data_IF_821317203938
#
_entry.id   IF_821317203938
#
_cell.length_a   1.000
_cell.length_b   1.000
_cell.length_c   1.000
_cell.angle_alpha   90.00
_cell.angle_beta   90.00
_cell.angle_gamma   90.00
#
_symmetry.space_group_name_H-M   'P 1'
#
loop_
_entity.id
_entity.type
_entity.pdbx_description
1 polymer ?
#
# COMPACT_ATOMS: atom_id res chain seq x y z
N UNK A 1 -22.78 23.38 -5.31
CA UNK A 1 -21.62 22.57 -6.64
C UNK A 1 -20.57 22.10 -5.21
N UNK A 2 -20.72 21.12 -5.45
CA UNK A 2 -19.75 20.37 -4.63
C UNK A 2 -18.24 20.66 -5.18
N UNK A 3 -17.38 21.00 -4.11
CA UNK A 3 -16.05 21.84 -4.38
C UNK A 3 -15.35 20.45 -4.40
N UNK A 4 -14.70 20.25 -5.68
CA UNK A 4 -13.79 19.11 -6.23
C UNK A 4 -12.59 19.02 -6.13
N UNK A 5 -11.87 18.93 -4.89
CA UNK A 5 -10.91 18.74 -4.50
C UNK A 5 -9.74 18.05 -5.26
N UNK A 6 -8.80 18.35 -6.01
CA UNK A 6 -7.64 18.06 -6.95
C UNK A 6 -6.90 17.64 -6.56
N UNK A 7 -5.75 16.39 -5.94
CA UNK A 7 -5.15 15.82 -5.11
C UNK A 7 -4.01 16.45 -6.17
N UNK A 8 -3.36 17.91 -6.25
CA UNK A 8 -2.45 18.22 -7.15
C UNK A 8 -1.26 17.91 -5.76
N UNK A 9 0.28 17.53 -6.15
CA UNK A 9 1.30 17.29 -5.59
C UNK A 9 1.15 16.43 -4.45
N UNK A 10 0.30 16.12 -4.78
CA UNK A 10 -0.39 14.68 -3.13
C UNK A 10 0.37 13.16 -4.01
N UNK A 11 1.12 12.45 -3.05
CA UNK A 11 1.38 11.24 -3.73
C UNK A 11 1.11 10.08 -2.86
N UNK A 12 0.75 10.65 -1.82
CA UNK A 12 0.25 9.62 -0.48
C UNK A 12 -1.22 8.86 -0.42
N UNK A 13 -1.87 7.40 -0.93
CA UNK A 13 -2.94 6.97 -1.01
C UNK A 13 -3.99 7.25 0.28
N UNK A 14 -3.37 7.44 1.65
CA UNK A 14 -3.48 8.07 2.87
C UNK A 14 -4.37 9.27 2.83
N UNK A 15 -3.48 10.17 2.52
CA UNK A 15 -3.66 11.35 2.10
C UNK A 15 -5.40 12.29 1.10
N UNK A 16 -4.82 11.23 0.32
CA UNK A 16 -6.22 11.19 -0.50
C UNK A 16 -7.65 10.48 -0.32
N UNK A 17 -7.35 9.91 0.64
CA UNK A 17 -8.45 9.57 1.01
C UNK A 17 -8.94 10.28 2.57
N UNK A 18 -8.50 10.66 3.13
CA UNK A 18 -8.56 11.72 4.05
C UNK A 18 -9.28 12.84 3.79
N UNK A 19 -8.64 13.51 2.78
CA UNK A 19 -9.08 14.39 1.90
C UNK A 19 -10.45 14.89 0.94
N UNK A 20 -10.36 13.37 1.06
CA UNK A 20 -11.94 13.21 0.20
C UNK A 20 -12.03 13.54 -1.23
N UNK A 21 -10.36 13.99 -1.19
CA UNK A 21 -10.32 13.72 -3.15
C UNK A 21 -10.63 13.35 -4.29
N UNK A 22 -10.43 13.79 -5.46
CA UNK A 22 -10.62 12.49 -6.72
C UNK A 22 -9.55 11.51 -6.75
N UNK A 23 -9.86 10.63 -6.45
CA UNK A 23 -9.26 9.39 -6.53
C UNK A 23 -9.55 8.44 -7.82
N UNK A 24 -8.79 8.26 -9.36
CA UNK A 24 -9.14 7.71 -9.84
C UNK A 24 -8.93 6.08 -9.72
N UNK A 25 -10.00 5.09 -9.16
CA UNK A 25 -10.46 3.46 -9.12
C UNK A 25 -8.97 2.47 -9.89
N UNK A 26 -7.64 2.33 -9.68
CA UNK A 26 -7.50 1.52 -10.05
C UNK A 26 -6.92 0.19 -9.64
N UNK A 27 -7.69 -0.24 -7.88
CA UNK A 27 -7.59 -1.19 -7.12
C UNK A 27 -7.85 -2.43 -7.86
N UNK A 28 -8.48 -2.65 -9.07
CA UNK A 28 -9.07 -3.96 -9.33
C UNK A 28 -7.55 -3.96 -9.97
N UNK A 29 -6.77 -3.35 -10.48
CA UNK A 29 -5.52 -3.73 -11.06
C UNK A 29 -3.95 -4.02 -9.70
N UNK A 30 -4.51 -3.53 -8.54
CA UNK A 30 -3.54 -3.69 -7.56
C UNK A 30 -3.98 -5.33 -6.46
N UNK A 31 -5.11 -5.42 -6.76
CA UNK A 31 -5.38 -7.05 -7.33
C UNK A 31 -5.34 -7.83 -7.89
N UNK A 32 -4.97 -7.28 -9.37
CA UNK A 32 -4.80 -8.88 -10.47
C UNK A 32 -3.30 -9.15 -9.89
N UNK A 33 -2.57 -7.37 -9.78
CA UNK A 33 -1.20 -7.75 -10.05
C UNK A 33 -0.71 -8.51 -8.43
N UNK A 34 -1.42 -8.19 -7.13
CA UNK A 34 -1.19 -9.22 -5.90
C UNK A 34 -1.18 -10.61 -5.82
N UNK A 35 -2.14 -11.24 -6.90
CA UNK A 35 -2.22 -12.27 -7.57
C UNK A 35 -1.52 -12.89 -8.20
N UNK A 36 -1.32 -12.57 -9.69
CA UNK A 36 -0.73 -13.04 -10.55
C UNK A 36 0.82 -12.97 -10.69
N UNK A 37 1.26 -11.97 -10.01
CA UNK A 37 3.02 -11.70 -10.00
C UNK A 37 4.28 -12.40 -9.34
N UNK A 38 4.98 -12.49 -9.23
CA UNK A 38 6.20 -13.00 -8.56
C UNK A 38 7.15 -11.67 -8.88
N UNK A 39 7.21 -11.02 -9.82
CA UNK A 39 7.88 -9.41 -10.13
C UNK A 39 7.47 -8.31 -10.47
N UNK A 40 7.28 -6.82 -10.18
CA UNK A 40 6.89 -5.87 -11.32
C UNK A 40 8.17 -4.80 -11.28
N UNK A 41 8.35 -4.89 -12.45
CA UNK A 41 9.33 -3.66 -12.90
C UNK A 41 8.56 -2.64 -13.06
N UNK A 42 8.39 -1.54 -12.32
CA UNK A 42 7.72 -0.14 -12.74
C UNK A 42 8.60 0.68 -13.63
N UNK A 43 8.64 0.52 -14.99
CA UNK A 43 9.54 1.44 -15.70
C UNK A 43 9.63 2.81 -15.92
N UNK A 44 10.13 3.79 -15.42
CA UNK A 44 10.53 5.13 -14.99
C UNK A 44 9.67 5.92 -15.87
N UNK A 45 8.62 6.15 -16.25
CA UNK A 45 7.69 7.42 -16.73
C UNK A 45 7.87 8.27 -15.61
N UNK A 46 8.02 9.77 -16.29
CA UNK A 46 7.77 10.67 -15.29
C UNK A 46 6.13 11.27 -15.11
N UNK A 47 5.59 11.19 -14.24
CA UNK A 47 4.30 11.68 -13.61
C UNK A 47 3.34 10.75 -13.63
N UNK A 48 3.83 9.52 -13.69
CA UNK A 48 3.22 8.18 -14.37
C UNK A 48 2.34 7.92 -12.84
N UNK A 49 2.25 8.34 -11.66
CA UNK A 49 2.01 7.96 -10.88
C UNK A 49 2.56 6.97 -9.65
N UNK A 50 3.75 6.53 -10.16
CA UNK A 50 4.32 5.11 -9.48
C UNK A 50 4.54 5.27 -7.81
N UNK A 51 4.48 6.77 -7.06
CA UNK A 51 4.53 6.95 -5.96
C UNK A 51 3.12 6.82 -5.05
N UNK A 52 1.94 7.10 -5.80
CA UNK A 52 0.81 6.35 -5.77
C UNK A 52 0.42 5.30 -6.05
N UNK A 53 0.95 4.18 -6.44
CA UNK A 53 0.45 3.20 -6.92
C UNK A 53 1.22 2.65 -5.33
N UNK A 54 3.17 2.48 -5.54
CA UNK A 54 3.21 2.28 -4.07
C UNK A 54 2.89 2.58 -2.88
N UNK A 55 2.10 3.40 -2.92
CA UNK A 55 1.78 3.90 -1.32
C UNK A 55 0.31 3.10 -1.20
N UNK A 56 -0.29 3.02 -2.30
CA UNK A 56 -1.92 2.10 -2.41
C UNK A 56 -1.33 0.35 -2.29
N UNK A 57 -0.74 0.00 -2.95
CA UNK A 57 0.63 -1.40 -2.93
C UNK A 57 0.49 -1.66 -0.92
N UNK A 58 1.42 -0.11 -0.57
CA UNK A 58 1.64 -0.45 0.52
C UNK A 58 0.41 -0.53 2.09
N UNK A 59 -0.10 0.33 1.80
CA UNK A 59 -1.80 0.38 2.30
C UNK A 59 -2.44 -0.95 2.30
N UNK A 60 -2.17 -1.41 1.10
CA UNK A 60 -2.88 -2.86 0.79
C UNK A 60 -2.35 -3.84 1.25
N UNK A 61 -1.32 -4.47 1.44
CA UNK A 61 -0.53 -5.76 2.01
C UNK A 61 -0.65 -5.41 3.42
N UNK A 62 -0.43 -4.12 4.16
CA UNK A 62 -0.73 -3.67 5.76
C UNK A 62 -1.98 -4.17 6.08
N UNK A 63 -3.15 -4.01 5.36
CA UNK A 63 -4.29 -5.10 5.89
C UNK A 63 -5.14 -3.50 6.07
N UNK A 64 -5.20 -2.41 5.42
CA UNK A 64 -5.76 -1.16 6.06
C UNK A 64 -7.00 -0.86 4.98
N UNK A 65 -7.91 -2.13 5.19
CA UNK A 65 -8.88 -1.93 4.39
C UNK A 65 -10.49 -0.66 4.63
N UNK A 66 -10.14 -0.23 5.49
CA UNK A 66 -10.87 1.38 6.22
C UNK A 66 -10.52 2.22 4.79
N UNK A 67 -9.61 2.10 4.44
CA UNK A 67 -9.07 2.92 3.01
C UNK A 67 -9.55 2.76 2.03
N UNK A 68 -10.14 1.54 1.69
CA UNK A 68 -10.34 1.02 0.39
C UNK A 68 -11.46 0.39 0.51
N UNK A 69 -12.45 1.12 1.41
CA UNK A 69 -13.35 1.00 1.43
C UNK A 69 -14.98 1.54 0.10
N UNK A 70 -15.27 1.04 -0.37
CA UNK A 70 -16.23 1.32 -1.72
C UNK A 70 -15.32 1.54 -3.19
N UNK A 71 -14.19 0.90 -3.34
CA UNK A 71 -13.38 0.96 -4.07
C UNK A 71 -13.65 -0.56 -4.81
N UNK A 72 -12.64 -1.04 -6.01
CA UNK A 72 -13.15 -2.42 -6.70
C UNK A 72 -13.00 -3.21 -5.82
N UNK A 73 -11.16 -3.04 -5.55
CA UNK A 73 -10.66 -3.78 -4.35
C UNK A 73 -11.93 -4.67 -2.81
N UNK A 74 -12.34 -3.60 -2.35
CA UNK A 74 -13.33 -3.87 -1.08
C UNK A 74 -14.25 -4.88 -1.69
N UNK A 75 -14.30 -4.84 -3.04
CA UNK A 75 -15.47 -6.22 -3.43
C UNK A 75 -14.97 -7.46 -4.00
N UNK A 76 -13.38 -7.21 -4.46
CA UNK A 76 -12.90 -8.37 -4.53
C UNK A 76 -12.57 -9.26 -3.59
N UNK A 77 -11.94 -8.64 -2.17
CA UNK A 77 -11.82 -8.97 -0.97
C UNK A 77 -12.73 -9.20 -0.08
N UNK A 78 -13.91 -9.83 -0.26
CA UNK A 78 -14.81 -9.31 0.43
C UNK A 78 -14.79 -10.23 1.60
N UNK A 79 -14.20 -11.58 1.68
CA UNK A 79 -14.27 -12.58 2.84
C UNK A 79 -13.14 -12.42 3.54
N UNK A 80 -11.71 -12.58 3.08
CA UNK A 80 -10.57 -12.40 3.94
C UNK A 80 -9.44 -11.56 3.14
N UNK A 81 -9.12 -10.50 4.35
CA UNK A 81 -8.05 -9.44 3.69
C UNK A 81 -6.85 -9.98 4.14
N UNK A 82 -5.76 -10.22 3.17
CA UNK A 82 -4.38 -10.80 3.19
C UNK A 82 -3.49 -9.95 3.96
N UNK A 83 -3.04 -9.83 5.13
CA UNK A 83 -1.99 -9.31 5.84
C UNK A 83 -0.72 -9.72 5.63
N UNK A 84 0.13 -9.10 5.05
CA UNK A 84 1.88 -9.41 4.65
C UNK A 84 2.49 -8.10 5.65
N UNK A 85 3.53 -8.58 6.13
CA UNK A 85 4.77 -7.92 6.49
C UNK A 85 5.86 -6.98 5.61
N UNK A 86 4.86 -5.41 5.07
CA UNK A 86 5.41 -4.53 4.52
C UNK A 86 6.85 -4.14 4.65
N UNK A 87 7.56 -4.45 4.05
CA UNK A 87 9.24 -4.01 3.61
C UNK A 87 9.60 -2.58 3.01
N UNK A 88 9.81 -1.05 3.43
CA UNK A 88 9.77 -0.29 1.92
C UNK A 88 11.21 0.26 2.26
N UNK A 89 12.08 0.01 1.35
CA UNK A 89 13.24 0.46 1.40
C UNK A 89 13.45 1.71 0.07
N UNK A 90 13.71 2.73 0.76
CA UNK A 90 13.95 4.12 0.42
C UNK A 90 15.62 4.49 -0.24
N UNK A 91 16.18 4.83 -0.93
CA UNK A 91 17.32 4.93 -1.64
C UNK A 91 17.89 6.36 -2.34
N UNK A 92 16.66 7.39 -1.76
CA UNK A 92 17.02 8.75 -1.52
C UNK A 92 17.78 9.13 -0.75
N UNK A 93 19.49 9.46 -1.11
CA UNK A 93 20.47 9.74 -0.96
C UNK A 93 20.55 9.96 0.74
N UNK A 94 20.23 9.33 1.34
CA UNK A 94 21.15 9.36 3.22
C UNK A 94 21.78 9.14 2.95
N UNK A 95 22.79 8.81 4.09
CA UNK A 95 24.33 8.47 4.41
C UNK A 95 23.60 7.46 5.48
N UNK A 96 23.38 5.87 4.96
CA UNK A 96 23.48 4.59 5.71
C UNK A 96 24.30 4.34 6.82
N UNK A 97 25.41 5.63 7.46
CA UNK A 97 26.53 4.86 8.32
C UNK A 97 26.48 4.41 9.29
N UNK A 98 25.02 4.45 9.95
CA UNK A 98 24.28 4.05 11.28
C UNK A 98 23.53 3.08 11.39
N UNK A 99 23.46 2.32 12.18
CA UNK A 99 22.22 1.23 12.53
C UNK A 99 20.96 2.30 12.71
N UNK A 100 21.47 3.43 13.40
CA UNK A 100 20.63 4.21 14.00
C UNK A 100 19.55 4.88 13.35
N UNK A 101 20.48 4.74 11.71
CA UNK A 101 20.05 6.11 10.86
C UNK A 101 18.27 5.00 9.81
N UNK A 102 18.54 3.98 10.64
CA UNK A 102 16.52 3.38 9.72
C UNK A 102 16.06 3.17 10.59
N UNK A 103 15.30 4.67 10.38
CA UNK A 103 14.18 4.56 11.59
C UNK A 103 13.16 3.20 10.69
N UNK A 104 13.48 2.17 11.22
CA UNK A 104 11.93 1.06 11.06
C UNK A 104 10.57 1.66 11.80
N UNK A 105 9.84 2.26 10.36
CA UNK A 105 8.62 2.41 10.93
C UNK A 105 8.06 1.02 11.09
N UNK A 106 7.73 0.56 12.36
CA UNK A 106 6.77 -0.60 12.53
C UNK A 106 5.44 -0.20 12.34
N UNK A 107 4.53 -0.73 12.08
CA UNK A 107 3.68 -1.37 12.84
C UNK A 107 3.48 -2.79 12.16
N UNK A 108 3.59 -3.34 13.29
CA UNK A 108 3.76 -4.91 12.95
C UNK A 108 2.69 -5.02 13.25
N UNK A 109 1.82 -5.77 12.14
CA UNK A 109 0.29 -6.16 12.81
C UNK A 109 1.04 -8.04 12.38
N UNK A 110 1.16 -7.61 14.28
CA UNK A 110 1.58 -8.90 15.08
C UNK A 110 0.19 -9.71 15.20
N UNK A 111 -0.34 -10.24 14.99
CA UNK A 111 -1.27 -11.39 15.49
C UNK A 111 -0.73 -12.88 15.13
N UNK A 112 0.43 -13.28 15.71
CA UNK A 112 1.14 -14.21 15.80
C UNK A 112 0.51 -14.70 16.37
N UNK A 113 -0.80 -15.47 16.17
CA UNK A 113 -1.74 -16.68 16.79
C UNK A 113 -0.40 -18.25 16.48
N UNK A 114 0.29 -17.94 17.48
CA UNK A 114 1.32 -19.47 17.87
C UNK A 114 0.20 -20.76 18.26
N UNK A 115 0.09 -21.37 17.33
CA UNK A 115 -0.62 -22.51 17.09
C UNK A 115 0.61 -23.18 16.89
N UNK A 116 1.27 -23.26 17.64
CA UNK A 116 2.97 -24.56 17.92
C UNK A 116 1.69 -25.82 17.78
N UNK A 117 1.27 -26.38 16.96
CA UNK A 117 1.60 -28.16 16.74
C UNK A 117 1.21 -29.05 15.78
N UNK A 118 2.48 -29.46 15.33
CA UNK A 118 2.18 -30.79 14.47
C UNK A 118 2.74 -31.30 13.14
N UNK A 119 3.74 -31.29 12.93
CA UNK A 119 4.21 -32.52 12.20
C UNK A 119 3.21 -32.97 11.51
N UNK A 120 3.53 -33.23 10.24
CA UNK A 120 3.83 -33.97 9.02
C UNK A 120 4.07 -33.54 8.24
#
# INVERSE_FOLDING_TARGET
>A
MANIVYPIGIQSFVEIRSLGSIYVDKTALVHELADTGKYYFLSRPRRFGKSLLISTLHEYFKGNRELFKGLAIDRLESDEWPCHPVLHIDFNGRNYVSAASMSTRRPLCMSLSIRANTIF
#
